data_IF_802191872653
#
_entry.id   IF_802191872653
#
_cell.length_a   1.000
_cell.length_b   1.000
_cell.length_c   1.000
_cell.angle_alpha   90.00
_cell.angle_beta   90.00
_cell.angle_gamma   90.00
#
_symmetry.space_group_name_H-M   'P 1'
#
loop_
_entity.id
_entity.type
_entity.pdbx_description
1 polymer ?
#
# COMPACT_ATOMS: atom_id res chain seq x y z
N UNK A 1 0.49 -23.75 30.94
CA UNK A 1 0.83 -23.65 29.86
C UNK A 1 1.85 -22.07 29.43
N UNK A 2 3.06 -23.03 28.87
CA UNK A 2 4.50 -22.52 28.82
C UNK A 2 3.90 -20.60 28.16
N UNK A 3 4.54 -19.84 28.51
CA UNK A 3 3.83 -19.05 28.33
C UNK A 3 5.06 -18.41 26.79
N UNK A 4 4.41 -17.93 25.54
CA UNK A 4 4.67 -18.17 24.32
C UNK A 4 6.10 -16.77 24.34
N UNK A 5 6.28 -16.11 25.22
CA UNK A 5 7.25 -14.58 25.25
C UNK A 5 6.85 -13.80 24.23
N UNK A 6 5.68 -13.92 23.63
CA UNK A 6 4.70 -13.08 23.14
C UNK A 6 3.76 -12.15 23.82
N UNK A 7 3.66 -10.57 23.19
CA UNK A 7 2.43 -10.05 23.58
C UNK A 7 1.24 -10.32 22.83
N UNK A 8 0.16 -10.21 24.21
CA UNK A 8 -0.83 -10.54 23.68
C UNK A 8 -1.34 -9.53 22.42
N UNK A 9 -1.40 -8.82 21.72
CA UNK A 9 -1.73 -8.02 20.63
C UNK A 9 -2.88 -8.64 19.72
N UNK A 10 -2.50 -10.16 19.72
CA UNK A 10 -3.06 -10.97 18.78
C UNK A 10 -4.70 -12.10 19.58
N UNK A 11 -5.39 -12.60 18.81
CA UNK A 11 -5.51 -14.10 19.51
C UNK A 11 -5.64 -14.96 17.97
N UNK A 12 -4.80 -15.54 18.06
CA UNK A 12 -4.96 -16.92 16.92
C UNK A 12 -6.18 -17.73 17.26
N UNK A 13 -6.21 -17.87 16.22
CA UNK A 13 -6.92 -19.59 16.36
C UNK A 13 -5.98 -20.51 16.64
N UNK A 14 -6.74 -21.59 17.17
CA UNK A 14 -5.75 -22.91 17.93
C UNK A 14 -5.23 -23.67 16.65
N UNK A 15 -5.38 -23.58 14.97
CA UNK A 15 -4.48 -24.01 14.18
C UNK A 15 -3.23 -23.45 14.33
N UNK A 16 -2.09 -24.51 13.60
CA UNK A 16 -1.08 -24.31 13.62
C UNK A 16 -0.31 -24.85 12.48
N UNK A 17 -0.44 -24.21 11.42
CA UNK A 17 0.16 -23.80 9.87
C UNK A 17 1.52 -24.31 10.01
N UNK A 18 2.07 -25.77 9.14
CA UNK A 18 3.02 -25.96 8.96
C UNK A 18 4.02 -26.25 7.40
N UNK A 19 3.15 -26.16 6.81
CA UNK A 19 2.97 -26.14 5.03
C UNK A 19 1.90 -24.96 3.88
N UNK A 20 2.18 -24.70 3.08
CA UNK A 20 1.56 -23.81 1.48
C UNK A 20 2.07 -24.70 0.55
N UNK A 21 0.99 -24.73 0.05
CA UNK A 21 1.27 -25.20 -1.65
C UNK A 21 -0.06 -24.43 -2.46
N UNK A 22 0.20 -24.04 -3.33
CA UNK A 22 -0.78 -22.76 -4.09
C UNK A 22 -1.88 -22.42 -3.13
N UNK A 23 -3.44 -22.80 -3.18
CA UNK A 23 -4.40 -21.85 -2.59
C UNK A 23 -4.59 -23.21 -1.43
N UNK A 24 -3.93 -24.25 -0.86
CA UNK A 24 -4.05 -25.15 0.26
C UNK A 24 -2.86 -24.68 1.24
N UNK A 25 -3.43 -25.05 2.15
CA UNK A 25 -2.55 -24.46 4.10
C UNK A 25 -2.56 -25.90 4.33
N UNK A 26 -1.94 -26.58 5.35
CA UNK A 26 -1.56 -28.02 6.10
C UNK A 26 -1.23 -27.71 7.01
N UNK A 27 -1.66 -28.23 8.34
CA UNK A 27 -1.36 -27.44 9.58
C UNK A 27 -0.88 -28.79 10.20
N UNK A 28 -0.13 -29.33 11.16
CA UNK A 28 0.77 -30.05 12.05
C UNK A 28 0.50 -31.24 12.30
N UNK A 29 -0.62 -31.89 11.67
CA UNK A 29 -1.46 -32.63 11.72
C UNK A 29 -2.21 -33.14 10.32
N UNK A 30 -1.38 -32.42 9.25
CA UNK A 30 -2.03 -32.95 8.04
C UNK A 30 -2.93 -32.72 7.23
N UNK A 31 -3.89 -31.84 8.07
CA UNK A 31 -5.24 -31.71 7.47
C UNK A 31 -5.36 -30.64 6.48
N UNK A 32 -5.99 -30.68 5.31
CA UNK A 32 -6.00 -29.15 4.61
C UNK A 32 -6.95 -28.68 4.84
N UNK A 33 -6.36 -27.62 4.19
CA UNK A 33 -7.55 -26.33 3.99
C UNK A 33 -7.28 -25.29 2.97
N UNK A 34 -8.62 -24.96 2.29
CA UNK A 34 -8.51 -24.00 1.38
C UNK A 34 -7.90 -22.63 2.07
N UNK A 35 -6.97 -21.97 1.38
CA UNK A 35 -6.51 -20.47 2.19
C UNK A 35 -7.28 -19.49 1.53
N UNK A 36 -8.51 -19.08 1.65
CA UNK A 36 -9.49 -18.12 1.43
C UNK A 36 -8.76 -16.39 1.90
N UNK A 37 -8.16 -16.90 2.68
CA UNK A 37 -7.19 -14.89 3.73
C UNK A 37 -6.01 -14.86 2.77
N UNK A 38 -5.06 -15.32 2.49
CA UNK A 38 -3.93 -15.55 2.05
C UNK A 38 -3.45 -14.67 2.39
N UNK A 39 -3.36 -14.92 3.60
CA UNK A 39 -2.45 -13.89 4.82
C UNK A 39 -2.98 -12.32 4.96
N UNK A 40 -4.27 -11.85 4.50
CA UNK A 40 -5.02 -10.89 4.70
C UNK A 40 -4.51 -10.20 3.39
N UNK A 41 -4.85 -10.59 1.89
CA UNK A 41 -4.76 -10.65 0.62
C UNK A 41 -3.14 -10.45 0.17
N UNK A 42 -2.60 -11.01 1.09
CA UNK A 42 -0.92 -11.03 0.76
C UNK A 42 -0.25 -12.23 -0.56
N UNK A 43 -0.49 -13.63 -0.25
CA UNK A 43 -0.18 -14.64 -1.21
C UNK A 43 -0.93 -15.05 -2.53
N UNK A 44 -0.60 -13.90 -3.32
CA UNK A 44 -1.91 -13.19 -4.63
C UNK A 44 -1.88 -14.68 -5.83
N UNK A 45 -0.32 -14.91 -5.90
CA UNK A 45 0.49 -16.23 -6.62
C UNK A 45 0.10 -16.83 -5.48
N UNK A 46 -0.08 -17.68 -4.35
CA UNK A 46 -0.23 -19.04 -3.79
C UNK A 46 0.78 -19.03 -2.79
N UNK A 47 1.04 -20.14 -2.21
CA UNK A 47 1.73 -20.64 -1.58
C UNK A 47 3.03 -21.24 -2.19
N UNK A 48 4.23 -20.97 -2.03
CA UNK A 48 5.05 -21.62 -2.57
C UNK A 48 5.28 -21.99 -3.68
N UNK A 49 4.64 -20.66 -4.39
CA UNK A 49 5.07 -20.14 -6.15
C UNK A 49 6.32 -20.63 -6.89
N UNK A 50 6.73 -21.93 -7.72
CA UNK A 50 8.00 -22.01 -7.92
C UNK A 50 8.59 -21.36 -8.44
N UNK A 51 8.58 -19.85 -9.58
CA UNK A 51 8.92 -19.05 -9.93
C UNK A 51 9.96 -18.01 -8.55
N UNK A 52 8.49 -17.65 -7.71
CA UNK A 52 9.04 -16.78 -6.11
C UNK A 52 9.92 -17.86 -5.10
N UNK A 53 9.92 -19.01 -5.63
CA UNK A 53 10.15 -19.69 -4.27
C UNK A 53 12.12 -19.51 -4.93
N UNK A 54 12.12 -20.08 -5.96
CA UNK A 54 13.24 -20.08 -6.79
C UNK A 54 14.21 -18.84 -6.36
N UNK A 55 13.80 -17.58 -6.98
CA UNK A 55 13.87 -15.96 -6.46
C UNK A 55 14.50 -16.00 -5.67
N UNK A 56 14.11 -16.10 -4.20
CA UNK A 56 14.26 -16.11 -2.40
C UNK A 56 15.81 -17.17 -2.72
N UNK A 57 15.56 -18.32 -3.02
CA UNK A 57 16.86 -19.55 -3.03
C UNK A 57 17.75 -19.09 -3.57
N UNK A 58 17.53 -18.26 -4.89
CA UNK A 58 18.46 -17.85 -5.45
C UNK A 58 19.68 -16.41 -4.76
N UNK A 59 18.58 -15.44 -4.53
CA UNK A 59 19.11 -14.53 -4.09
C UNK A 59 19.65 -14.43 -3.02
N UNK A 60 19.13 -15.39 -2.10
CA UNK A 60 19.54 -15.50 -0.46
C UNK A 60 20.81 -15.99 -0.90
N UNK A 61 21.25 -16.91 -1.62
CA UNK A 61 22.74 -17.20 -1.53
C UNK A 61 23.75 -16.16 -2.43
N UNK A 62 23.30 -15.12 -2.74
CA UNK A 62 24.23 -14.27 -3.19
C UNK A 62 24.11 -12.65 -2.51
N UNK A 63 23.33 -12.27 -1.98
CA UNK A 63 22.76 -10.67 -1.06
C UNK A 63 21.39 -10.64 -0.62
N UNK A 64 20.69 -11.18 0.39
CA UNK A 64 20.26 -11.00 1.12
C UNK A 64 19.90 -8.85 1.49
N UNK A 65 21.13 -8.27 2.29
CA UNK A 65 20.71 -6.65 2.37
C UNK A 65 22.16 -5.87 1.81
N UNK A 66 22.07 -4.92 1.98
CA UNK A 66 23.24 -3.79 1.78
C UNK A 66 22.04 -2.79 2.08
N UNK A 67 23.01 -1.01 2.03
CA UNK A 67 22.11 -0.01 2.76
C UNK A 67 22.06 0.44 1.60
N UNK A 68 21.09 1.47 1.76
CA UNK A 68 20.77 2.38 0.41
C UNK A 68 22.03 3.36 0.04
N UNK A 69 22.80 3.28 0.79
CA UNK A 69 24.30 3.90 0.64
C UNK A 69 24.79 3.68 -0.85
N UNK A 70 24.15 2.18 -1.37
CA UNK A 70 25.37 1.75 -2.27
C UNK A 70 23.79 1.53 -3.35
N UNK A 71 24.01 1.35 -4.51
CA UNK A 71 22.84 1.18 -6.06
C UNK A 71 22.56 -0.24 -5.62
N UNK A 72 21.17 -0.91 -5.98
CA UNK A 72 20.93 -1.84 -5.55
C UNK A 72 20.06 -2.14 -7.12
N UNK A 73 20.71 -3.16 -7.22
CA UNK A 73 19.94 -3.54 -8.96
C UNK A 73 19.02 -3.95 -8.91
N UNK A 74 18.41 -4.72 -8.06
CA UNK A 74 16.87 -5.15 -8.22
C UNK A 74 15.76 -4.21 -7.65
N UNK A 75 16.37 -3.37 -6.65
CA UNK A 75 15.91 -2.07 -6.49
C UNK A 75 15.38 -1.14 -7.82
N UNK A 76 16.33 -0.77 -8.36
CA UNK A 76 16.37 -0.14 -9.70
C UNK A 76 15.53 -0.61 -10.70
N UNK A 77 15.99 -1.61 -10.92
CA UNK A 77 14.72 -2.65 -11.97
C UNK A 77 13.21 -3.02 -11.49
N UNK A 78 13.18 -3.22 -10.43
CA UNK A 78 11.59 -3.27 -9.77
C UNK A 78 11.34 -1.47 -9.84
N UNK A 79 11.81 -0.35 -9.45
CA UNK A 79 11.36 0.86 -9.76
C UNK A 79 10.95 0.98 -10.85
N UNK A 80 11.89 0.80 -11.78
CA UNK A 80 11.50 0.92 -13.21
C UNK A 80 10.22 0.56 -13.53
N UNK A 81 10.20 -1.05 -13.38
CA UNK A 81 8.67 -1.78 -13.51
C UNK A 81 7.91 -1.34 -13.26
N UNK A 82 7.55 -0.97 -11.92
CA UNK A 82 6.56 -0.12 -11.11
C UNK A 82 6.35 1.14 -11.58
N UNK A 83 7.14 1.91 -12.21
CA UNK A 83 7.06 3.09 -12.96
C UNK A 83 6.39 2.78 -14.47
N UNK A 84 6.75 1.77 -15.05
CA UNK A 84 6.25 1.16 -16.71
C UNK A 84 4.60 1.02 -16.12
N UNK A 85 4.29 0.10 -15.18
CA UNK A 85 2.95 -0.53 -15.25
C UNK A 85 1.62 0.61 -14.62
N UNK A 86 2.72 1.32 -13.65
CA UNK A 86 1.53 2.58 -12.84
C UNK A 86 1.75 4.17 -13.81
N UNK A 87 2.45 4.15 -14.38
CA UNK A 87 2.64 5.63 -15.11
C UNK A 87 2.60 6.44 -13.95
N UNK A 88 3.91 6.15 -13.39
CA UNK A 88 4.56 6.75 -12.08
C UNK A 88 5.94 7.21 -12.91
N UNK A 89 6.59 8.16 -11.83
CA UNK A 89 8.05 8.48 -12.19
C UNK A 89 8.97 8.04 -10.93
N UNK A 90 8.35 8.03 -9.95
CA UNK A 90 9.24 7.71 -8.93
C UNK A 90 9.11 6.52 -7.83
N UNK A 91 10.09 5.93 -6.99
CA UNK A 91 9.65 5.01 -6.29
C UNK A 91 10.28 4.98 -5.22
N UNK A 92 9.77 4.94 -3.95
CA UNK A 92 10.12 4.63 -2.55
C UNK A 92 9.55 3.09 -1.74
N UNK A 93 10.87 2.61 -1.70
CA UNK A 93 10.74 1.26 -0.80
C UNK A 93 11.15 1.60 0.23
N UNK A 94 9.51 0.43 1.13
CA UNK A 94 9.39 0.45 2.44
C UNK A 94 9.32 -0.92 2.74
N UNK A 95 8.90 -1.47 4.11
CA UNK A 95 9.07 -2.63 3.93
C UNK A 95 7.36 -3.34 4.74
N UNK A 96 6.43 -2.54 4.41
CA UNK A 96 5.50 -2.36 4.71
C UNK A 96 4.58 -1.62 4.30
N UNK A 97 2.87 -1.52 4.28
CA UNK A 97 2.05 -0.46 3.13
C UNK A 97 2.10 0.91 4.66
N UNK A 98 2.10 0.55 5.96
CA UNK A 98 2.23 1.41 6.83
C UNK A 98 3.37 2.10 6.54
N UNK A 99 5.02 1.77 5.81
CA UNK A 99 5.96 2.55 6.25
C UNK A 99 5.95 3.73 4.65
N UNK A 100 5.05 2.26 3.50
CA UNK A 100 4.31 3.21 2.49
C UNK A 100 3.67 4.42 2.30
N UNK A 101 2.56 4.08 3.02
CA UNK A 101 1.66 5.47 3.56
C UNK A 101 2.59 6.80 4.06
N UNK A 102 3.22 6.43 5.21
CA UNK A 102 3.97 7.48 5.94
C UNK A 102 4.98 8.13 5.03
N UNK A 103 5.35 7.06 3.97
CA UNK A 103 6.04 7.95 2.66
C UNK A 103 4.92 9.13 2.25
N UNK A 104 3.73 8.58 1.72
CA UNK A 104 2.91 9.11 0.98
C UNK A 104 2.69 10.46 1.87
N UNK A 105 2.41 10.33 3.39
CA UNK A 105 2.15 11.26 3.94
C UNK A 105 2.83 12.13 3.80
N UNK A 106 4.36 12.30 4.71
CA UNK A 106 5.27 13.16 4.38
C UNK A 106 5.61 13.87 2.98
N UNK A 107 4.91 13.44 1.83
CA UNK A 107 4.84 13.87 0.59
C UNK A 107 4.11 14.71 0.69
N UNK A 108 2.86 14.54 0.86
CA UNK A 108 1.43 15.49 1.03
C UNK A 108 1.82 16.63 1.79
N UNK A 109 2.45 16.42 3.25
CA UNK A 109 3.15 17.23 3.88
C UNK A 109 4.37 18.55 2.79
N UNK A 110 5.49 17.96 3.09
CA UNK A 110 6.29 18.94 2.65
C UNK A 110 5.78 19.39 1.52
N UNK A 111 5.10 18.77 0.39
CA UNK A 111 4.42 19.67 -0.95
C UNK A 111 3.45 20.64 -0.22
N UNK A 112 2.70 20.80 0.97
CA UNK A 112 2.09 21.47 1.46
C UNK A 112 3.02 22.58 1.66
N UNK A 113 4.25 22.51 2.62
CA UNK A 113 5.27 23.44 2.99
C UNK A 113 5.70 24.49 2.43
N UNK A 114 5.98 23.59 0.83
CA UNK A 114 6.66 24.05 -0.20
C UNK A 114 5.70 24.95 -0.93
N UNK A 115 4.56 25.22 -0.93
CA UNK A 115 3.46 25.66 -1.38
C UNK A 115 2.64 27.11 -0.12
N UNK A 116 4.03 26.98 0.74
CA UNK A 116 4.18 28.44 2.01
C UNK A 116 2.58 27.89 3.30
N UNK A 117 2.01 26.62 2.56
CA UNK A 117 1.19 26.33 3.93
C UNK A 117 1.37 25.94 5.32
N UNK A 118 1.45 26.73 6.47
CA UNK A 118 1.98 26.27 7.77
C UNK A 118 1.58 24.90 8.59
N UNK A 119 0.46 24.21 7.58
CA UNK A 119 -0.64 23.42 8.71
C UNK A 119 -1.02 22.62 7.52
N UNK A 120 -0.06 21.63 6.82
CA UNK A 120 -0.73 21.21 5.72
C UNK A 120 -1.88 19.96 6.59
N UNK A 121 -2.39 20.30 5.44
CA UNK A 121 -4.11 19.10 6.09
C UNK A 121 -4.47 17.78 5.03
N UNK A 122 -4.43 16.73 5.33
CA UNK A 122 -4.80 16.23 4.19
C UNK A 122 -6.43 15.14 4.47
N UNK A 123 -7.02 14.97 3.63
CA UNK A 123 -8.12 14.86 4.06
C UNK A 123 -8.22 13.06 3.57
N UNK A 124 -9.21 12.45 4.56
CA UNK A 124 -9.12 10.85 4.95
C UNK A 124 -10.56 10.39 5.08
N UNK A 125 -11.18 9.59 4.89
CA UNK A 125 -12.50 8.95 4.77
C UNK A 125 -12.37 8.16 6.27
N UNK A 126 -13.59 8.46 6.43
CA UNK A 126 -13.96 7.58 7.60
C UNK A 126 -14.09 6.14 7.37
N UNK A 127 -13.85 4.95 8.12
CA UNK A 127 -13.61 3.38 8.37
C UNK A 127 -12.81 3.19 7.18
N UNK A 128 -11.75 4.12 6.98
CA UNK A 128 -10.33 3.74 5.62
C UNK A 128 -9.39 3.01 7.29
N UNK A 129 -8.16 2.55 6.21
CA UNK A 129 -7.65 1.92 7.26
C UNK A 129 -6.23 1.97 6.38
N UNK A 130 -5.09 2.93 7.01
CA UNK A 130 -3.91 3.30 6.38
C UNK A 130 -2.55 2.65 7.10
N UNK A 131 -2.91 1.87 8.10
CA UNK A 131 -1.84 1.15 9.10
C UNK A 131 -1.99 1.50 10.51
N UNK A 132 -0.83 0.46 11.16
CA UNK A 132 -0.60 1.14 12.60
C UNK A 132 0.66 1.86 13.34
N UNK A 133 1.36 2.73 12.18
CA UNK A 133 2.72 3.72 12.94
C UNK A 133 1.33 4.87 13.46
N UNK A 134 1.81 5.43 14.00
CA UNK A 134 1.23 6.90 14.42
C UNK A 134 0.50 7.62 13.42
N UNK A 135 1.22 7.94 12.31
CA UNK A 135 0.80 9.12 11.16
C UNK A 135 -0.35 8.24 10.85
N UNK A 136 -0.17 6.89 10.03
CA UNK A 136 -1.29 6.05 9.40
C UNK A 136 -2.29 5.82 10.29
N UNK A 137 -1.97 5.44 11.61
CA UNK A 137 -3.41 5.50 13.10
C UNK A 137 -4.12 6.40 12.37
N UNK A 138 -3.45 7.70 12.97
CA UNK A 138 -4.07 8.66 13.09
C UNK A 138 -4.70 8.99 11.43
N UNK A 139 -4.15 8.45 10.83
CA UNK A 139 -5.08 8.77 9.14
C UNK A 139 -6.27 7.48 9.32
N UNK A 140 -6.12 6.34 9.84
CA UNK A 140 -7.26 5.32 9.90
C UNK A 140 -8.58 5.93 10.52
N UNK A 141 -9.34 5.84 9.54
CA UNK A 141 -10.87 6.26 10.32
C UNK A 141 -11.62 5.13 11.44
N UNK A 142 -11.22 4.33 12.35
CA UNK A 142 -11.42 3.54 13.14
C UNK A 142 -11.60 4.08 13.99
N UNK A 143 -12.10 4.56 15.25
CA UNK A 143 -12.08 4.89 16.18
C UNK A 143 -10.96 3.99 17.50
N UNK A 144 -11.93 2.53 17.14
CA UNK A 144 -11.59 1.72 18.25
C UNK A 144 -10.06 1.26 18.06
N UNK A 145 -9.42 1.63 16.80
CA UNK A 145 -7.91 1.16 16.97
C UNK A 145 -7.01 2.64 17.35
N UNK A 146 -7.37 3.71 17.55
CA UNK A 146 -7.56 4.93 18.06
C UNK A 146 -6.89 4.96 19.29
N UNK A 147 -7.82 4.58 19.86
CA UNK A 147 -8.20 4.50 21.28
C UNK A 147 -7.26 3.84 22.46
N UNK A 148 -7.14 5.04 22.98
CA UNK A 148 -5.66 5.26 24.46
C UNK A 148 -4.10 5.20 23.33
N UNK A 149 -4.18 5.73 22.12
CA UNK A 149 -2.66 6.28 21.50
C UNK A 149 -3.37 7.54 21.28
N UNK A 150 -3.88 8.58 22.00
CA UNK A 150 -4.07 10.07 21.85
C UNK A 150 -2.63 10.37 23.12
N UNK A 151 -1.87 11.67 22.13
CA UNK A 151 -2.78 12.57 21.13
C UNK A 151 -2.64 12.30 19.97
N UNK A 152 -3.12 12.10 19.08
CA UNK A 152 -2.86 11.51 17.65
C UNK A 152 -2.12 12.68 17.00
N UNK A 153 -1.63 12.40 15.80
CA UNK A 153 -0.82 13.33 14.88
C UNK A 153 -2.02 14.17 13.83
N UNK A 154 -2.04 15.69 14.11
CA UNK A 154 -2.74 16.41 13.47
C UNK A 154 -2.50 16.43 12.00
N UNK A 155 -3.54 16.92 11.34
CA UNK A 155 -3.04 17.36 9.43
C UNK A 155 -4.04 16.76 9.13
N UNK A 156 -5.24 15.66 9.87
CA UNK A 156 -5.76 14.73 9.10
C UNK A 156 -7.35 15.31 9.21
N UNK A 157 -8.22 15.52 8.06
CA UNK A 157 -10.05 15.98 8.24
C UNK A 157 -10.64 14.70 7.46
N UNK A 158 -11.49 14.84 8.36
CA UNK A 158 -11.87 13.35 8.10
C UNK A 158 -13.01 13.89 7.00
N UNK A 159 -13.73 12.68 6.36
CA UNK A 159 -14.90 13.13 5.25
C UNK A 159 -15.51 11.76 5.30
N UNK A 160 -17.13 11.66 4.99
CA UNK A 160 -17.66 10.22 4.93
C UNK A 160 -17.00 9.76 3.08
N UNK A 161 -16.89 8.71 3.29
CA UNK A 161 -16.13 7.44 2.32
C UNK A 161 -17.27 8.10 1.30
N UNK A 162 -17.04 7.86 -0.18
CA UNK A 162 -17.92 7.72 -1.17
C UNK A 162 -18.90 9.15 -1.40
N UNK A 163 -18.67 10.56 -0.36
CA UNK A 163 -18.97 11.76 -0.52
C UNK A 163 -18.47 12.85 -0.94
N UNK A 164 -18.49 12.90 -2.22
CA UNK A 164 -18.08 14.30 -2.69
C UNK A 164 -18.22 15.63 -2.67
N UNK A 165 -19.80 15.66 -2.03
CA UNK A 165 -20.04 16.84 -1.37
C UNK A 165 -19.36 17.17 -0.54
N UNK A 166 -19.12 16.48 0.59
CA UNK A 166 -18.67 16.35 1.88
C UNK A 166 -17.05 17.32 1.29
N UNK A 167 -16.28 16.31 0.54
CA UNK A 167 -14.98 17.00 0.36
C UNK A 167 -14.97 18.48 -0.77
N UNK A 168 -16.07 18.47 -1.06
CA UNK A 168 -15.99 20.23 -1.85
C UNK A 168 -16.36 20.97 -1.03
N UNK A 169 -17.46 20.69 0.38
CA UNK A 169 -17.34 21.47 1.23
C UNK A 169 -16.46 21.42 2.08
N UNK A 170 -15.05 20.85 2.42
CA UNK A 170 -14.00 20.68 3.08
C UNK A 170 -13.03 21.80 2.06
N UNK A 171 -12.88 21.70 0.88
CA UNK A 171 -12.21 22.39 -0.07
C UNK A 171 -12.93 24.11 0.21
N UNK A 172 -14.27 24.30 -0.15
CA UNK A 172 -14.56 25.74 0.66
C UNK A 172 -14.55 26.36 1.51
N UNK A 173 -14.08 25.30 2.55
CA UNK A 173 -14.12 26.39 4.09
C UNK A 173 -12.41 25.70 4.60
N UNK A 174 -11.40 25.22 3.97
CA UNK A 174 -10.18 24.69 4.49
C UNK A 174 -9.18 24.92 3.22
N UNK A 175 -8.59 25.84 3.24
CA UNK A 175 -7.20 26.72 2.99
C UNK A 175 -6.30 26.12 3.64
N UNK A 176 -6.50 24.74 4.10
CA UNK A 176 -4.73 23.80 4.83
C UNK A 176 -4.58 22.61 4.04
N UNK A 177 -6.01 22.42 3.38
CA UNK A 177 -6.12 21.02 2.43
C UNK A 177 -4.76 20.87 1.47
N UNK A 178 -4.31 20.04 1.57
CA UNK A 178 -3.17 19.62 0.62
C UNK A 178 -3.09 18.55 -0.50
N UNK A 179 -3.59 17.37 -0.05
CA UNK A 179 -4.14 16.40 -0.54
C UNK A 179 -5.29 15.28 0.07
N UNK A 180 -5.58 14.48 -0.47
CA UNK A 180 -6.76 13.66 -0.29
C UNK A 180 -6.21 11.97 -0.48
N UNK A 181 -6.19 11.48 0.60
CA UNK A 181 -5.38 10.27 0.76
C UNK A 181 -7.20 9.37 0.82
N UNK A 182 -7.34 8.37 0.05
CA UNK A 182 -8.36 7.28 0.01
C UNK A 182 -7.92 5.95 -0.35
N UNK A 183 -8.53 4.88 0.16
CA UNK A 183 -8.54 3.47 -0.62
C UNK A 183 -9.55 3.03 -1.85
N UNK A 184 -9.22 2.82 -3.03
CA UNK A 184 -10.03 2.45 -4.33
C UNK A 184 -11.20 2.05 -3.97
N UNK A 185 -11.20 1.06 -2.93
CA UNK A 185 -11.81 0.06 -2.54
C UNK A 185 -11.43 0.17 -0.61
N UNK A 186 -12.29 0.47 -0.07
CA UNK A 186 -11.97 0.10 1.53
C UNK A 186 -11.84 -1.29 2.25
N UNK A 187 -11.14 -1.85 2.32
CA UNK A 187 -10.63 -3.48 2.68
C UNK A 187 -11.50 -3.78 4.27
N UNK A 188 -10.48 -3.11 5.17
CA UNK A 188 -10.50 -3.41 6.80
C UNK A 188 -11.65 -3.04 7.25
N UNK A 189 -12.12 -2.03 6.44
CA UNK A 189 -13.19 -0.59 6.79
C UNK A 189 -14.73 -1.39 6.35
N UNK A 190 -14.81 -2.82 5.86
CA UNK A 190 -16.04 -3.33 5.40
C UNK A 190 -15.89 -3.77 3.84
N UNK A 191 -15.20 -4.09 3.12
CA UNK A 191 -15.13 -4.30 1.29
C UNK A 191 -16.70 -2.74 1.26
N UNK A 192 -16.12 -1.93 1.01
CA UNK A 192 -16.80 -0.50 0.62
C UNK A 192 -16.48 -0.17 -0.51
N UNK A 193 -17.18 -0.93 -1.33
CA UNK A 193 -17.03 -0.65 -3.14
C UNK A 193 -17.58 1.43 -3.41
N UNK A 194 -17.03 2.19 -3.56
CA UNK A 194 -17.72 3.91 -3.88
C UNK A 194 -18.72 3.58 -5.89
N UNK A 195 -19.15 5.01 -5.72
CA UNK A 195 -19.69 4.46 -6.87
C UNK A 195 -18.83 5.00 -7.94
N UNK A 196 -19.70 4.59 -9.25
CA UNK A 196 -17.99 4.67 -10.01
C UNK A 196 -17.43 5.97 -10.93
N UNK A 197 -17.91 7.29 -10.39
CA UNK A 197 -17.82 8.42 -10.66
C UNK A 197 -16.77 9.58 -9.46
N UNK A 198 -16.89 8.25 -8.30
CA UNK A 198 -16.21 8.73 -6.93
C UNK A 198 -14.79 9.18 -7.04
N UNK A 199 -13.71 8.53 -7.96
CA UNK A 199 -12.50 8.10 -7.95
C UNK A 199 -11.83 9.43 -9.07
N UNK A 200 -13.09 9.84 -10.14
CA UNK A 200 -12.89 10.75 -11.36
C UNK A 200 -13.33 11.90 -10.80
N UNK A 201 -13.97 11.74 -9.25
CA UNK A 201 -14.66 13.37 -8.77
C UNK A 201 -13.72 13.59 -8.11
N UNK A 202 -12.67 13.03 -7.28
CA UNK A 202 -11.93 12.89 -6.52
C UNK A 202 -10.32 13.99 -7.38
N UNK A 203 -10.13 13.10 -8.54
CA UNK A 203 -8.96 13.70 -8.99
C UNK A 203 -9.50 15.23 -9.90
N UNK A 204 -10.51 15.27 -10.19
CA UNK A 204 -11.18 16.86 -10.51
C UNK A 204 -10.85 17.88 -9.44
N UNK A 205 -11.72 17.26 -8.42
CA UNK A 205 -11.84 17.89 -7.09
C UNK A 205 -10.40 18.31 -6.88
N UNK A 206 -9.20 17.58 -6.86
CA UNK A 206 -7.69 17.46 -6.25
C UNK A 206 -7.18 18.61 -7.28
N UNK A 207 -7.43 18.48 -8.70
CA UNK A 207 -6.85 19.11 -10.09
C UNK A 207 -7.40 20.67 -10.17
N UNK A 208 -8.66 20.69 -9.76
CA UNK A 208 -9.04 22.09 -9.02
C UNK A 208 -8.84 23.25 -8.08
N UNK A 209 -7.94 22.10 -7.05
CA UNK A 209 -7.39 23.07 -5.74
C UNK A 209 -6.41 22.84 -5.82
N UNK A 210 -5.80 22.25 -6.58
CA UNK A 210 -3.64 22.10 -6.52
C UNK A 210 -3.38 21.09 -5.39
N UNK A 211 -4.27 19.83 -5.04
CA UNK A 211 -4.37 19.11 -4.34
C UNK A 211 -3.87 17.42 -5.02
N UNK A 212 -2.81 17.01 -3.98
CA UNK A 212 -2.40 15.40 -4.18
C UNK A 212 -3.19 14.57 -4.24
N UNK A 213 -3.61 13.70 -5.09
CA UNK A 213 -4.83 12.58 -4.90
C UNK A 213 -3.23 11.23 -4.80
N UNK A 214 -4.12 10.80 -3.31
CA UNK A 214 -2.94 10.03 -3.11
C UNK A 214 -4.16 8.81 -3.24
N UNK A 215 -3.85 7.39 -3.41
CA UNK A 215 -4.30 6.25 -3.46
C UNK A 215 -4.03 5.31 -2.78
N UNK A 216 -4.50 5.21 -1.94
CA UNK A 216 -4.06 3.38 -1.17
C UNK A 216 -4.30 2.35 -1.46
N UNK A 217 -3.08 1.95 -2.54
CA UNK A 217 -3.62 0.41 -3.25
C UNK A 217 -2.72 -1.11 -2.59
N UNK A 218 -2.78 -0.52 -1.13
CA UNK A 218 -1.92 -2.10 -0.76
C UNK A 218 -2.68 -2.64 -0.72
N UNK A 219 -4.68 -2.79 -0.94
CA UNK A 219 -4.96 -4.01 -0.73
C UNK A 219 -5.62 -4.43 -2.01
N UNK A 220 -5.87 -3.08 -2.84
CA UNK A 220 -6.46 -2.90 -4.04
C UNK A 220 -5.70 -3.28 -5.22
N UNK A 221 -4.58 -2.92 -5.17
CA UNK A 221 -3.36 -2.71 -6.11
C UNK A 221 -3.13 -4.84 -6.38
N UNK A 222 -1.97 -4.74 -7.11
CA UNK A 222 -1.32 -5.87 -7.23
C UNK A 222 -2.02 -6.88 -8.11
N UNK A 223 -3.23 -6.37 -8.97
CA UNK A 223 -4.01 -7.55 -9.62
C UNK A 223 -5.31 -7.80 -9.35
N UNK A 224 -5.46 -7.31 -8.07
CA UNK A 224 -6.52 -7.87 -6.98
C UNK A 224 -7.95 -7.47 -7.64
N UNK A 225 -8.26 -6.25 -8.37
CA UNK A 225 -9.74 -5.76 -8.63
C UNK A 225 -9.57 -5.92 -10.53
N UNK A 226 -9.09 -6.76 -10.80
CA UNK A 226 -9.21 -6.83 -12.34
C UNK A 226 -7.70 -6.23 -13.18
N UNK A 227 -6.83 -5.19 -12.60
CA UNK A 227 -6.48 -4.10 -13.34
C UNK A 227 -5.04 -4.44 -12.32
N UNK A 228 -3.71 -4.11 -13.04
CA UNK A 228 -2.54 -4.01 -12.12
C UNK A 228 -2.83 -2.84 -10.88
N UNK A 229 -3.69 -1.69 -10.73
CA UNK A 229 -3.76 -1.18 -9.85
C UNK A 229 -5.18 -0.19 -10.29
N UNK A 230 -6.25 -0.81 -9.16
CA UNK A 230 -7.46 -0.18 -9.20
C UNK A 230 -7.86 1.11 -10.06
N UNK A 231 -7.10 2.18 -9.85
CA UNK A 231 -7.75 3.42 -10.40
C UNK A 231 -7.17 3.36 -12.07
N UNK A 232 -6.50 2.24 -12.94
CA UNK A 232 -6.51 1.97 -14.06
C UNK A 232 -7.81 1.90 -14.98
N UNK A 233 -8.81 1.44 -14.01
CA UNK A 233 -10.54 1.24 -14.63
C UNK A 233 -11.23 2.30 -14.22
N UNK A 234 -10.62 3.19 -13.95
CA UNK A 234 -11.44 4.60 -13.81
C UNK A 234 -10.74 5.08 -14.75
N UNK A 235 -9.91 5.41 -15.59
CA UNK A 235 -8.73 5.93 -16.48
C UNK A 235 -8.88 7.43 -16.07
N UNK A 236 -8.34 7.43 -14.93
CA UNK A 236 -7.50 8.87 -13.98
C UNK A 236 -6.13 8.09 -13.34
N UNK A 237 -5.18 9.40 -13.37
CA UNK A 237 -3.92 9.25 -12.69
C UNK A 237 -3.70 9.40 -11.56
N UNK A 238 -3.60 9.15 -10.28
CA UNK A 238 -3.51 9.94 -9.16
C UNK A 238 -1.74 10.66 -9.16
N UNK A 239 -1.80 11.23 -8.06
CA UNK A 239 -0.31 11.73 -7.52
C UNK A 239 0.69 10.73 -6.75
N UNK A 240 0.26 10.15 -6.23
CA UNK A 240 0.64 9.09 -5.56
C UNK A 240 -0.03 7.67 -5.42
N UNK A 241 0.67 6.64 -5.39
CA UNK A 241 -0.02 5.51 -5.33
C UNK A 241 0.94 4.73 -4.16
N UNK A 242 0.10 3.85 -2.78
CA UNK A 242 0.83 3.05 -2.16
C UNK A 242 0.41 1.67 -2.47
N UNK A 243 1.38 0.73 -2.16
CA UNK A 243 1.13 -0.77 -2.49
C UNK A 243 2.47 -1.53 -1.74
N UNK A 244 1.70 -2.47 -0.69
CA UNK A 244 2.35 -3.81 -0.54
C UNK A 244 1.62 -4.97 -0.46
N UNK A 245 1.88 -5.85 0.47
CA UNK A 245 1.11 -6.95 0.71
C UNK A 245 1.17 -8.21 -0.40
N UNK A 246 0.05 -8.15 -1.48
CA UNK A 246 0.53 -8.84 -2.85
C UNK A 246 1.30 -8.56 -3.26
N UNK A 247 2.42 -7.38 -3.74
CA UNK A 247 3.57 -6.90 -4.11
C UNK A 247 4.56 -7.94 -3.72
N UNK A 248 4.96 -8.64 -2.67
CA UNK A 248 6.38 -9.09 -1.62
C UNK A 248 5.54 -10.66 -1.79
N UNK A 249 4.52 -10.97 -2.14
CA UNK A 249 3.76 -12.48 -1.97
C UNK A 249 4.08 -13.74 -0.87
N UNK A 250 4.38 -12.43 0.84
CA UNK A 250 4.69 -13.04 1.52
C UNK A 250 5.64 -12.34 2.16
N UNK A 251 7.46 -11.83 1.26
CA UNK A 251 7.92 -11.12 1.97
C UNK A 251 8.00 -9.58 1.86
N UNK A 252 8.19 -9.21 3.80
CA UNK A 252 7.69 -7.78 3.54
C UNK A 252 8.55 -6.90 2.47
N UNK A 253 8.00 -6.33 1.43
CA UNK A 253 8.03 -5.01 0.93
C UNK A 253 6.89 -4.40 0.55
N UNK A 254 6.70 -3.17 0.94
CA UNK A 254 6.18 -1.70 0.40
C UNK A 254 6.29 -0.99 -0.09
N UNK A 255 6.07 -0.51 -1.30
CA UNK A 255 6.45 1.10 -1.92
C UNK A 255 5.30 2.05 -2.22
N UNK A 256 5.77 3.08 -2.18
CA UNK A 256 5.71 4.63 -2.32
C UNK A 256 5.69 5.28 -3.85
N UNK A 257 4.75 5.23 -4.90
CA UNK A 257 4.81 5.97 -6.08
C UNK A 257 4.50 7.09 -6.31
N UNK A 258 4.99 7.89 -7.18
CA UNK A 258 4.71 9.05 -7.05
C UNK A 258 5.22 9.76 -8.91
N UNK A 259 4.31 10.60 -8.94
CA UNK A 259 4.79 11.29 -10.18
C UNK A 259 4.27 13.41 -10.12
N UNK A 260 4.92 13.71 -10.79
CA UNK A 260 4.63 15.28 -11.34
C UNK A 260 5.59 15.57 -10.31
N UNK A 261 4.92 16.92 -9.40
CA UNK A 261 5.37 17.74 -8.13
C UNK A 261 5.74 16.95 -7.02
N UNK A 262 4.82 16.13 -6.96
CA UNK A 262 4.85 14.57 -5.57
C UNK A 262 6.22 14.34 -5.60
N UNK A 263 6.42 13.36 -7.00
CA UNK A 263 7.76 12.33 -7.24
C UNK A 263 8.97 13.55 -7.10
N UNK A 264 9.08 14.84 -7.03
CA UNK A 264 10.04 15.72 -6.40
C UNK A 264 10.24 16.59 -5.46
N UNK A 265 9.05 16.36 -4.82
CA UNK A 265 8.90 16.69 -2.95
C UNK A 265 9.98 16.62 -2.26
N UNK A 266 10.36 14.72 -2.30
CA UNK A 266 11.29 14.30 -1.52
C UNK A 266 12.80 14.78 -1.71
N UNK A 267 13.88 15.31 -1.03
CA UNK A 267 15.18 15.24 -1.56
C UNK A 267 15.96 14.65 -0.12
N UNK A 268 17.36 13.76 -1.28
CA UNK A 268 18.46 13.52 -0.31
C UNK A 268 18.28 13.53 1.14
N UNK A 269 17.75 12.90 2.53
CA UNK A 269 17.87 13.11 3.72
C UNK A 269 16.42 13.53 4.14
N UNK A 270 15.79 13.78 3.27
CA UNK A 270 14.02 14.04 4.18
C UNK A 270 13.44 12.31 4.02
N UNK A 271 13.80 11.23 3.76
CA UNK A 271 13.19 9.94 4.20
C UNK A 271 14.00 8.92 4.02
N UNK A 272 14.19 8.15 4.35
CA UNK A 272 14.44 6.67 4.45
C UNK A 272 14.26 5.58 5.35
N UNK A 273 14.68 4.41 4.86
CA UNK A 273 14.22 3.09 5.58
C UNK A 273 15.65 1.93 5.83
N UNK A 274 15.96 1.76 6.62
CA UNK A 274 17.69 0.61 6.71
C UNK A 274 17.01 -0.84 5.91
N UNK A 275 16.28 -1.32 5.67
CA UNK A 275 15.81 -2.38 4.91
C UNK A 275 14.85 -2.30 4.00
N UNK A 276 14.14 -1.26 3.66
CA UNK A 276 13.38 -1.19 2.69
C UNK A 276 14.13 -0.71 1.17
N UNK A 277 13.28 -1.57 0.38
CA UNK A 277 14.51 -1.76 -1.09
C UNK A 277 15.47 -2.70 -1.48
N UNK A 278 15.82 -4.05 -0.23
CA UNK A 278 16.83 -4.56 0.02
C UNK A 278 16.60 -5.41 -1.29
N UNK A 279 18.15 -6.08 -1.57
CA UNK A 279 18.11 -6.91 -2.88
C UNK A 279 17.21 -7.93 -3.03
N UNK A 280 17.30 -8.84 -1.89
CA UNK A 280 16.32 -10.30 -1.39
C UNK A 280 14.54 -9.39 -1.74
N UNK A 281 14.19 -9.02 -1.03
CA UNK A 281 12.84 -8.36 -1.69
C UNK A 281 12.90 -7.82 -2.80
N UNK A 282 13.27 -6.97 -3.20
CA UNK A 282 13.30 -6.30 -4.58
C UNK A 282 13.40 -7.39 -5.74
N UNK A 283 14.40 -8.45 -5.65
CA UNK A 283 14.50 -9.49 -6.84
C UNK A 283 13.19 -10.43 -6.58
N UNK A 284 12.40 -10.92 -5.56
CA UNK A 284 11.44 -11.15 -5.56
C UNK A 284 9.98 -10.78 -5.57
N UNK A 285 9.51 -9.54 -5.48
CA UNK A 285 8.69 -8.22 -6.00
C UNK A 285 8.95 -8.64 -7.40
N UNK A 286 10.00 -8.34 -7.80
CA UNK A 286 10.13 -8.09 -9.47
C UNK A 286 9.67 -9.42 -9.93
N UNK A 287 10.23 -10.38 -9.23
CA UNK A 287 9.18 -11.89 -10.12
C UNK A 287 7.75 -12.00 -9.89
N UNK A 288 7.55 -11.50 -8.68
CA UNK A 288 5.66 -11.40 -8.62
C UNK A 288 5.19 -10.62 -9.54
N UNK A 289 5.57 -9.13 -9.50
CA UNK A 289 5.21 -8.16 -10.63
C UNK A 289 5.30 -8.93 -11.97
N UNK A 290 6.32 -9.39 -12.74
CA UNK A 290 6.43 -9.26 -13.85
C UNK A 290 5.40 -11.33 -14.31
N UNK A 291 5.73 -11.82 -13.09
CA UNK A 291 4.54 -13.32 -13.60
C UNK A 291 2.94 -12.74 -13.42
N UNK A 292 2.74 -11.64 -12.53
CA UNK A 292 1.53 -11.32 -12.50
C UNK A 292 0.85 -10.45 -14.42
N UNK A 293 2.10 -10.12 -14.33
CA UNK A 293 1.67 -9.34 -16.00
C UNK A 293 1.65 -10.38 -17.53
N UNK A 294 2.53 -11.05 -16.83
CA UNK A 294 3.44 -12.14 -18.41
C UNK A 294 2.32 -13.32 -18.35
N UNK A 295 1.34 -13.74 -16.90
CA UNK A 295 0.40 -14.62 -16.80
C UNK A 295 -0.84 -14.10 -17.22
N UNK A 296 -1.04 -12.70 -17.50
CA UNK A 296 -2.40 -11.84 -17.27
C UNK A 296 -3.35 -12.29 -15.94
N UNK A 297 -2.83 -12.15 -14.90
CA UNK A 297 -3.50 -12.60 -14.01
C UNK A 297 -4.64 -11.72 -13.52
N UNK A 298 -4.56 -10.31 -13.43
CA UNK A 298 -5.07 -9.25 -12.97
C UNK A 298 -6.24 -9.38 -14.07
N UNK A 299 -6.51 -10.18 -15.15
CA UNK A 299 -7.70 -10.29 -16.13
C UNK A 299 -8.17 -11.43 -15.94
N UNK A 300 -7.46 -12.40 -14.97
CA UNK A 300 -8.15 -13.37 -14.85
C UNK A 300 -8.43 -13.29 -13.64
N UNK A 301 -8.27 -12.49 -12.81
CA UNK A 301 -9.17 -12.19 -11.24
C UNK A 301 -10.58 -11.38 -12.08
N UNK A 302 -10.17 -10.40 -13.16
CA UNK A 302 -11.51 -9.87 -13.54
C UNK A 302 -12.62 -10.67 -14.21
N UNK A 303 -11.71 -11.51 -14.76
CA UNK A 303 -13.16 -12.76 -15.55
C UNK A 303 -13.77 -13.40 -14.00
N UNK A 304 -13.11 -13.59 -13.00
CA UNK A 304 -13.74 -14.74 -11.60
C UNK A 304 -14.38 -13.63 -10.96
N UNK A 305 -14.16 -12.16 -10.85
CA UNK A 305 -15.26 -11.68 -9.70
C UNK A 305 -16.28 -11.19 -10.81
#
# INVERSE_FOLDING_TARGET
MATSGLMTTYKPMSVTFEKGDGVWLYDTEGKQYLDCITGIAVCGLGHCHPRVTQTIQDQAQRLVHTSNLYRIRYQEELGARLAEISNMEACFFGNSGAEANECAIKIARLYGHNKGIEKPAIVVADQSFHGRTLATLSATGNRKVQAGFEPLVQGFVRSPYNDLDAIRTIAANNTNVVAVMVEPVQGEGGINIPADDYLSGLRQICDDNGWLLILDEIQTGNGRTGTYFNYQQHGILPDVVTTAKGLGNGLPIGACLARGEAANTLKPGNHGSTYGGNPLCCATALTVVNTLVEENLPQRAAELG
#
